data_IF_241843156224
#
_entry.id   IF_241843156224
#
_cell.length_a   1.000
_cell.length_b   1.000
_cell.length_c   1.000
_cell.angle_alpha   90.00
_cell.angle_beta   90.00
_cell.angle_gamma   90.00
#
_symmetry.space_group_name_H-M   'P 1'
#
loop_
_entity.id
_entity.type
_entity.pdbx_description
1 polymer ?
#
# COMPACT_ATOMS: atom_id res chain seq x y z
N UNK A 1 0.11 -17.65 6.30
CA UNK A 1 -0.32 -16.62 6.86
C UNK A 1 1.12 -15.70 6.46
N UNK A 2 1.26 -14.33 5.36
CA UNK A 2 2.62 -13.97 6.00
C UNK A 2 2.62 -13.30 6.91
N UNK A 3 1.76 -12.95 7.75
CA UNK A 3 2.21 -12.60 8.89
C UNK A 3 3.27 -13.49 10.01
N UNK A 4 3.25 -14.72 9.51
CA UNK A 4 3.97 -16.02 10.24
C UNK A 4 5.35 -15.38 10.47
N UNK A 5 6.11 -14.83 11.27
CA UNK A 5 7.57 -14.77 11.19
C UNK A 5 8.33 -15.40 10.78
N UNK A 6 8.16 -16.67 10.87
CA UNK A 6 9.43 -18.24 10.24
C UNK A 6 8.95 -18.14 8.80
N UNK A 7 7.52 -18.02 8.10
CA UNK A 7 7.57 -17.50 7.01
C UNK A 7 7.79 -16.65 6.03
N UNK A 8 8.26 -15.26 7.04
CA UNK A 8 8.80 -14.07 6.07
C UNK A 8 10.07 -14.49 6.23
N UNK A 9 10.74 -15.01 7.33
CA UNK A 9 12.33 -15.18 7.74
C UNK A 9 12.55 -16.00 6.70
N UNK A 10 12.21 -17.32 6.32
CA UNK A 10 12.56 -18.01 4.98
C UNK A 10 12.26 -17.22 4.00
N UNK A 11 10.97 -16.07 3.28
CA UNK A 11 11.24 -15.74 1.87
C UNK A 11 11.93 -14.83 1.89
N UNK A 12 12.16 -14.06 3.18
CA UNK A 12 13.69 -13.44 3.12
C UNK A 12 15.28 -13.95 2.63
N UNK A 13 15.56 -15.52 3.29
CA UNK A 13 16.78 -16.21 2.91
C UNK A 13 16.50 -16.87 1.76
N UNK A 14 15.46 -17.41 1.46
CA UNK A 14 15.18 -18.01 0.00
C UNK A 14 15.06 -17.59 -1.11
N UNK A 15 14.12 -16.70 -0.93
CA UNK A 15 13.62 -15.60 -2.48
C UNK A 15 14.30 -14.48 -1.92
N UNK A 16 14.71 -14.05 -1.26
CA UNK A 16 15.05 -12.53 -1.57
C UNK A 16 14.19 -11.57 -1.13
N UNK A 17 13.16 -11.89 -0.41
CA UNK A 17 11.99 -10.94 -0.10
C UNK A 17 12.57 -9.53 0.39
N UNK A 18 12.35 -8.39 0.30
CA UNK A 18 13.14 -7.06 0.78
C UNK A 18 12.31 -6.25 1.53
N UNK A 19 10.69 -6.92 1.31
CA UNK A 19 9.91 -5.61 1.86
C UNK A 19 8.38 -6.15 2.00
N UNK A 20 7.71 -6.09 2.80
CA UNK A 20 6.23 -6.27 3.01
C UNK A 20 5.17 -4.85 2.78
N UNK A 21 4.11 -5.36 2.11
CA UNK A 21 3.05 -4.44 2.30
C UNK A 21 1.71 -4.96 3.14
N UNK A 22 1.51 -3.98 3.25
CA UNK A 22 -0.37 -4.96 4.39
C UNK A 22 -1.32 -3.82 3.27
N UNK A 23 -3.03 -3.94 3.56
CA UNK A 23 -3.91 -3.37 3.55
C UNK A 23 -5.10 -3.59 4.18
N UNK A 24 -6.02 -2.79 4.88
CA UNK A 24 -7.18 -3.24 5.50
C UNK A 24 -7.72 -4.59 5.40
N UNK A 25 -7.92 -4.83 3.63
CA UNK A 25 -8.58 -6.12 3.22
C UNK A 25 -7.99 -7.40 3.45
N UNK A 26 -6.51 -7.16 3.46
CA UNK A 26 -5.53 -8.69 3.92
C UNK A 26 -5.38 -9.15 5.44
N UNK A 27 -5.81 -7.82 6.35
CA UNK A 27 -5.72 -7.88 7.48
C UNK A 27 -7.23 -8.41 8.09
N UNK A 28 -8.46 -8.02 7.84
CA UNK A 28 -9.40 -8.38 7.80
C UNK A 28 -9.92 -9.63 7.85
N UNK A 29 -9.02 -10.32 6.27
CA UNK A 29 -9.26 -12.11 6.17
C UNK A 29 -8.02 -12.61 6.87
N UNK A 30 -7.17 -12.18 7.48
CA UNK A 30 -5.92 -12.72 8.08
C UNK A 30 -6.52 -13.23 9.58
N UNK A 31 -7.63 -11.88 10.20
CA UNK A 31 -7.86 -11.82 11.80
C UNK A 31 -9.37 -12.82 11.95
N UNK A 32 -9.74 -12.57 10.49
CA UNK A 32 -11.68 -13.03 10.71
C UNK A 32 -11.57 -14.95 10.08
N UNK A 33 -10.54 -14.83 9.65
CA UNK A 33 -10.12 -16.40 8.81
C UNK A 33 -9.47 -17.42 10.09
N UNK A 34 -8.83 -16.75 10.50
CA UNK A 34 -7.30 -17.74 11.28
C UNK A 34 -7.45 -17.50 12.69
N UNK A 35 -7.55 -18.58 13.85
CA UNK A 35 -7.89 -18.86 15.25
C UNK A 35 -6.40 -18.38 15.90
N UNK A 36 -5.38 -18.11 14.98
CA UNK A 36 -4.11 -17.88 15.73
C UNK A 36 -4.68 -16.29 16.17
N UNK A 37 -5.42 -15.42 15.95
CA UNK A 37 -5.60 -14.06 16.80
C UNK A 37 -6.31 -14.47 17.92
N UNK A 38 -6.52 -15.66 18.49
CA UNK A 38 -7.87 -15.56 19.45
C UNK A 38 -7.01 -15.30 20.68
N UNK A 39 -5.89 -15.48 20.88
CA UNK A 39 -5.04 -15.30 22.40
C UNK A 39 -4.67 -14.14 22.17
N UNK A 40 -4.41 -13.22 21.11
CA UNK A 40 -4.61 -11.62 21.06
C UNK A 40 -5.47 -11.33 21.51
N UNK A 41 -6.72 -11.20 20.94
CA UNK A 41 -8.10 -10.81 21.11
C UNK A 41 -8.38 -11.14 22.17
N UNK A 42 -8.38 -12.13 22.96
CA UNK A 42 -9.26 -12.59 24.65
C UNK A 42 -7.58 -11.54 25.40
N UNK A 43 -6.53 -11.64 25.22
CA UNK A 43 -5.14 -10.42 26.12
C UNK A 43 -6.27 -9.03 25.67
N UNK A 44 -5.81 -8.49 24.46
CA UNK A 44 -6.68 -7.12 24.28
C UNK A 44 -8.21 -6.97 25.17
N UNK A 45 -9.05 -7.98 24.72
CA UNK A 45 -10.10 -7.74 25.91
C UNK A 45 -9.91 -7.51 27.37
N UNK A 46 -9.14 -8.17 28.35
CA UNK A 46 -9.11 -8.12 29.34
C UNK A 46 -8.60 -7.50 29.47
N UNK A 47 -7.66 -6.38 28.95
CA UNK A 47 -7.62 -5.05 29.05
C UNK A 47 -8.05 -3.46 29.43
N UNK A 48 -9.83 -3.64 28.78
CA UNK A 48 -10.36 -2.95 28.57
C UNK A 48 -11.22 -2.93 27.73
N UNK A 49 -12.63 -2.55 27.86
CA UNK A 49 -13.44 -2.59 26.42
C UNK A 49 -13.05 -1.67 25.41
N UNK A 50 -12.41 -2.09 24.52
CA UNK A 50 -12.21 -1.79 22.78
C UNK A 50 -13.15 -1.71 22.07
N UNK A 51 -13.84 -1.02 20.58
CA UNK A 51 -14.42 -1.04 20.35
C UNK A 51 -14.11 -1.75 19.11
N UNK A 52 -14.16 -2.99 17.93
CA UNK A 52 -13.69 -3.55 16.93
C UNK A 52 -12.94 -3.25 16.19
N UNK A 53 -13.21 -1.77 15.57
CA UNK A 53 -11.84 -1.14 15.33
C UNK A 53 -11.02 -0.59 16.17
N UNK A 54 -10.66 -0.23 17.21
CA UNK A 54 -9.71 -0.37 18.22
C UNK A 54 -8.85 -1.64 18.40
N UNK A 55 -9.35 -2.74 18.46
CA UNK A 55 -8.60 -4.08 18.47
C UNK A 55 -8.68 -4.04 17.43
N UNK A 56 -8.96 -4.08 15.87
CA UNK A 56 -8.32 -4.28 14.67
C UNK A 56 -6.74 -3.73 14.56
N UNK A 57 -7.00 -2.31 14.44
CA UNK A 57 -6.14 -1.62 14.41
C UNK A 57 -5.00 -1.69 15.32
N UNK A 58 -5.30 -2.17 16.74
CA UNK A 58 -4.50 -2.89 17.40
C UNK A 58 -3.46 -3.90 17.01
N UNK A 59 -4.02 -5.04 16.57
CA UNK A 59 -3.86 -6.26 15.94
C UNK A 59 -2.93 -5.92 14.78
N UNK A 60 -3.25 -5.06 13.62
CA UNK A 60 -2.49 -4.40 12.58
C UNK A 60 -1.25 -4.26 13.28
N UNK A 61 -1.35 -3.01 13.94
CA UNK A 61 0.07 -2.31 14.42
C UNK A 61 1.07 -3.16 15.17
N UNK A 62 0.46 -4.55 15.88
CA UNK A 62 1.37 -5.48 16.49
C UNK A 62 1.79 -5.96 15.22
N UNK A 63 1.34 -6.87 14.42
CA UNK A 63 1.88 -8.08 13.21
C UNK A 63 3.05 -6.54 12.30
N UNK A 64 2.22 -5.57 11.91
CA UNK A 64 3.59 -4.30 11.63
C UNK A 64 4.44 -4.61 11.86
N UNK A 65 5.04 -4.03 13.62
CA UNK A 65 5.77 -4.46 14.19
C UNK A 65 6.76 -5.48 14.53
N UNK A 66 5.97 -6.93 14.12
CA UNK A 66 7.03 -8.43 13.82
C UNK A 66 7.37 -8.33 12.57
N UNK A 67 6.42 -7.96 11.64
CA UNK A 67 7.58 -7.71 10.30
C UNK A 67 7.83 -6.61 10.04
N UNK A 68 7.99 -5.52 10.64
CA UNK A 68 8.96 -4.89 10.59
C UNK A 68 10.34 -4.98 11.94
N UNK A 69 10.43 -5.99 12.43
CA UNK A 69 11.23 -6.31 13.52
C UNK A 69 12.12 -7.29 12.50
N UNK A 70 11.59 -8.50 12.06
CA UNK A 70 11.77 -9.43 11.09
C UNK A 70 12.85 -8.82 9.61
N UNK A 71 12.38 -7.71 9.16
CA UNK A 71 12.67 -7.34 7.87
C UNK A 71 13.67 -6.04 8.64
N UNK A 72 14.13 -5.95 9.87
CA UNK A 72 15.23 -4.70 10.19
C UNK A 72 16.51 -5.49 9.62
N UNK A 73 17.08 -6.78 9.70
CA UNK A 73 18.76 -6.70 9.23
C UNK A 73 18.12 -6.38 7.39
N UNK A 74 17.25 -6.69 6.90
CA UNK A 74 17.54 -6.43 5.42
C UNK A 74 17.59 -4.80 5.31
N UNK A 75 16.71 -3.58 6.16
CA UNK A 75 17.06 -2.50 6.05
C UNK A 75 18.21 -1.94 6.50
N UNK A 76 19.04 -2.68 7.59
CA UNK A 76 20.36 -1.77 8.22
C UNK A 76 21.23 -2.33 7.08
N UNK A 77 21.52 -3.29 6.91
CA UNK A 77 22.25 -3.99 5.43
C UNK A 77 22.38 -2.98 4.19
N UNK A 78 20.80 -3.05 3.82
CA UNK A 78 21.01 -1.74 2.50
C UNK A 78 20.94 -0.03 3.15
N UNK A 79 21.16 -0.18 4.38
CA UNK A 79 21.69 1.29 4.52
C UNK A 79 20.00 2.03 4.23
N UNK A 80 18.88 1.30 4.45
CA UNK A 80 17.56 1.83 3.99
C UNK A 80 17.36 2.08 2.95
N UNK A 81 17.97 1.82 2.34
CA UNK A 81 17.21 1.46 0.69
C UNK A 81 16.58 0.38 0.33
N UNK A 82 15.79 -0.77 1.44
CA UNK A 82 14.94 -1.68 1.53
C UNK A 82 15.11 -2.28 3.03
N UNK A 83 14.02 -3.24 3.17
CA UNK A 83 13.84 -3.93 4.23
C UNK A 83 12.62 -3.22 4.61
N UNK A 84 11.50 -2.43 3.88
CA UNK A 84 10.41 -1.57 4.58
C UNK A 84 9.41 -2.59 4.44
N UNK A 85 8.39 -1.88 5.40
CA UNK A 85 6.94 -2.73 6.10
C UNK A 85 5.96 -1.53 5.87
N UNK A 86 4.98 -1.71 5.51
CA UNK A 86 3.88 -0.54 5.00
C UNK A 86 2.54 -0.69 5.77
N UNK A 87 1.92 0.12 6.38
CA UNK A 87 0.58 0.09 6.86
C UNK A 87 0.03 1.24 6.41
N UNK A 88 -1.66 0.75 5.86
CA UNK A 88 -2.27 1.69 5.62
C UNK A 88 -3.11 2.79 6.30
N UNK A 89 -3.22 3.92 6.24
CA UNK A 89 -4.61 4.39 7.17
C UNK A 89 -5.46 4.10 6.78
N UNK A 90 -7.03 4.46 7.45
CA UNK A 90 -8.35 4.25 7.09
C UNK A 90 -8.53 4.83 5.73
N UNK A 91 -8.91 4.12 5.28
CA UNK A 91 -9.66 4.24 3.66
C UNK A 91 -10.62 5.42 3.76
N UNK A 92 -11.68 5.24 5.20
CA UNK A 92 -12.34 6.59 4.80
C UNK A 92 -11.94 7.86 4.85
N UNK A 93 -10.81 8.09 5.58
CA UNK A 93 -10.02 9.21 5.16
C UNK A 93 -9.93 9.58 4.01
N UNK A 94 -9.66 8.73 2.67
CA UNK A 94 -9.09 9.10 1.58
C UNK A 94 -9.50 10.42 1.02
N UNK A 95 -10.75 10.93 1.01
CA UNK A 95 -11.04 12.27 0.81
C UNK A 95 -10.81 13.67 2.15
N UNK A 96 -10.07 13.24 3.00
CA UNK A 96 -9.74 14.09 3.87
C UNK A 96 -8.40 14.19 4.45
N UNK A 97 -7.71 15.22 3.54
CA UNK A 97 -6.31 15.70 3.98
C UNK A 97 -6.21 15.62 5.52
N UNK A 98 -6.59 16.53 6.35
CA UNK A 98 -6.43 16.52 7.54
C UNK A 98 -6.67 15.37 8.62
N UNK A 99 -7.54 14.71 8.70
CA UNK A 99 -7.30 13.14 9.10
C UNK A 99 -6.79 12.42 8.96
N UNK A 100 -6.11 12.28 7.55
CA UNK A 100 -5.11 11.33 6.73
C UNK A 100 -3.87 11.56 7.41
N UNK A 101 -3.73 13.09 7.49
CA UNK A 101 -2.34 13.51 8.46
C UNK A 101 -2.03 13.08 9.46
N UNK A 102 -3.49 13.18 10.60
CA UNK A 102 -3.20 12.87 11.67
C UNK A 102 -3.02 11.23 12.11
N UNK A 103 -3.91 10.53 11.08
CA UNK A 103 -3.52 9.10 11.63
C UNK A 103 -2.51 8.66 10.86
N UNK A 104 -1.88 9.15 10.00
CA UNK A 104 -0.63 8.46 9.82
C UNK A 104 0.65 9.32 10.39
N UNK A 105 0.84 10.12 11.06
CA UNK A 105 1.44 10.53 12.11
C UNK A 105 1.27 9.55 13.46
N UNK A 106 -0.01 9.15 13.71
CA UNK A 106 -0.42 8.37 14.93
C UNK A 106 0.19 7.03 14.51
N UNK A 107 -0.10 6.29 13.63
CA UNK A 107 0.49 5.24 13.07
C UNK A 107 2.41 5.30 13.09
N UNK A 108 2.13 5.89 12.21
CA UNK A 108 3.80 6.59 12.44
C UNK A 108 4.68 6.34 14.03
N UNK A 109 4.10 6.87 14.90
CA UNK A 109 4.69 7.08 16.42
C UNK A 109 3.69 5.54 16.98
N UNK A 110 2.94 5.14 16.69
CA UNK A 110 2.23 3.42 17.54
C UNK A 110 3.37 2.72 16.64
N UNK A 111 3.73 2.29 15.78
CA UNK A 111 4.23 1.29 15.10
C UNK A 111 5.97 1.44 15.83
N UNK A 112 6.52 2.66 15.22
CA UNK A 112 7.61 2.83 16.29
C UNK A 112 8.76 2.31 15.27
N UNK A 113 8.91 1.89 14.18
CA UNK A 113 9.67 1.37 13.68
C UNK A 113 10.50 2.22 12.73
N UNK A 114 11.84 2.02 12.40
CA UNK A 114 12.45 3.23 11.06
C UNK A 114 12.35 2.54 10.04
N UNK A 115 11.87 1.68 9.62
CA UNK A 115 11.27 0.27 8.73
C UNK A 115 10.45 0.56 8.43
N UNK A 116 9.30 1.73 8.81
CA UNK A 116 7.71 1.34 8.48
C UNK A 116 7.98 2.81 7.18
N UNK A 117 6.91 2.47 6.37
CA UNK A 117 6.06 3.07 5.46
C UNK A 117 4.39 3.42 5.99
N UNK A 118 4.02 4.54 5.83
CA UNK A 118 2.40 4.87 6.06
C UNK A 118 1.86 4.66 4.49
N UNK A 119 0.94 4.06 4.22
CA UNK A 119 0.55 4.22 2.74
C UNK A 119 -0.36 5.32 3.24
N UNK A 120 -0.61 5.84 1.60
CA UNK A 120 -1.46 7.27 1.52
C UNK A 120 -2.17 7.25 0.51
N UNK A 121 -3.07 7.15 0.21
CA UNK A 121 -3.58 7.09 -1.26
C UNK A 121 -3.52 8.49 -2.42
N UNK A 122 -3.13 8.27 -3.67
CA UNK A 122 -3.33 9.35 -4.36
C UNK A 122 -4.56 9.88 -4.83
N UNK A 123 -5.26 9.98 -3.71
CA UNK A 123 -6.32 10.96 -4.35
C UNK A 123 -5.62 12.49 -4.40
N UNK A 124 -7.02 13.58 -5.25
CA UNK A 124 -6.73 15.12 -4.83
C UNK A 124 -5.88 15.36 -3.49
N UNK A 125 -7.03 14.76 -2.31
CA UNK A 125 -6.66 15.65 -0.95
C UNK A 125 -5.66 14.71 0.01
N UNK A 126 -4.86 13.77 -0.62
CA UNK A 126 -4.18 12.80 -0.03
C UNK A 126 -2.92 13.72 -0.57
N UNK A 127 -2.85 14.35 -1.94
CA UNK A 127 -1.30 14.79 -2.67
C UNK A 127 -0.51 15.92 -1.14
N UNK A 128 -1.74 16.76 -0.34
CA UNK A 128 -1.27 17.71 -0.07
C UNK A 128 -1.16 16.95 1.79
N UNK A 129 -1.30 15.85 1.86
CA UNK A 129 -1.02 15.01 3.05
C UNK A 129 0.13 14.39 2.71
N UNK A 130 0.56 13.49 1.63
CA UNK A 130 1.88 13.59 0.74
C UNK A 130 3.02 14.41 1.44
N UNK A 131 3.19 15.41 1.03
CA UNK A 131 4.30 16.46 0.87
C UNK A 131 4.25 17.02 2.38
N UNK A 132 3.22 16.92 3.27
CA UNK A 132 3.02 17.13 4.59
C UNK A 132 3.95 16.34 5.73
N UNK A 133 3.71 15.25 5.28
CA UNK A 133 3.76 13.85 5.95
C UNK A 133 5.63 13.79 5.21
N UNK A 134 6.05 14.12 4.43
CA UNK A 134 7.57 13.57 3.84
C UNK A 134 8.27 14.95 4.30
N UNK A 135 7.31 16.22 4.44
CA UNK A 135 8.09 17.49 5.20
C UNK A 135 8.20 17.41 6.74
N UNK A 136 7.73 15.88 7.29
CA UNK A 136 8.24 15.78 8.68
C UNK A 136 9.07 14.38 9.02
N UNK A 137 9.58 14.19 7.52
CA UNK A 137 10.28 13.11 7.81
C UNK A 137 9.76 11.62 7.75
N UNK A 138 8.51 11.53 7.34
CA UNK A 138 7.62 10.18 7.45
C UNK A 138 7.90 9.75 6.21
N UNK A 139 8.46 8.06 5.86
CA UNK A 139 8.58 7.76 4.87
C UNK A 139 7.18 7.32 4.54
N UNK A 140 6.78 7.17 3.39
CA UNK A 140 5.42 7.20 2.63
C UNK A 140 5.15 6.52 1.55
N UNK A 141 4.64 5.12 1.67
CA UNK A 141 4.06 4.41 0.26
C UNK A 141 2.44 4.66 -0.37
N UNK A 142 3.25 5.48 -1.27
CA UNK A 142 2.14 6.14 -1.71
C UNK A 142 0.87 5.15 -3.28
N UNK A 143 -0.72 4.71 -2.99
CA UNK A 143 -0.99 3.88 -3.15
C UNK A 143 -2.01 4.53 -4.07
N UNK A 144 -2.99 3.68 -4.85
CA UNK A 144 -3.84 4.28 -5.79
C UNK A 144 -3.50 4.83 -6.70
N UNK A 145 -2.39 4.85 -7.54
CA UNK A 145 -1.73 5.33 -9.07
C UNK A 145 -2.19 4.00 -10.38
N UNK A 146 -2.99 4.88 -10.93
CA UNK A 146 -3.31 4.46 -12.07
C UNK A 146 -3.21 5.27 -13.78
N UNK A 147 -2.47 6.06 -13.36
CA UNK A 147 -2.13 7.37 -14.18
C UNK A 147 -1.08 7.79 -14.54
N UNK A 148 -0.38 8.61 -15.00
CA UNK A 148 1.46 9.18 -15.21
C UNK A 148 0.91 10.24 -15.12
N UNK A 149 -0.30 11.16 -15.24
CA UNK A 149 -0.50 12.91 -14.51
C UNK A 149 -0.66 12.61 -13.49
N UNK A 150 -1.44 11.61 -12.32
CA UNK A 150 -1.08 11.85 -11.20
C UNK A 150 -0.13 11.12 -10.23
N UNK A 151 0.93 10.38 -11.10
CA UNK A 151 2.06 9.95 -10.59
C UNK A 151 2.86 11.36 -10.95
N UNK A 152 3.02 11.56 -11.71
CA UNK A 152 3.39 13.16 -11.94
C UNK A 152 3.51 14.21 -10.55
N UNK A 153 2.27 14.31 -10.69
CA UNK A 153 1.59 14.94 -8.96
C UNK A 153 2.18 14.76 -7.49
N UNK A 154 2.14 13.28 -7.67
CA UNK A 154 2.79 12.50 -6.73
C UNK A 154 4.11 12.72 -6.50
N UNK A 155 4.85 12.89 -7.22
CA UNK A 155 6.45 13.24 -7.82
C UNK A 155 6.88 14.45 -7.17
N UNK A 156 6.06 15.58 -7.66
CA UNK A 156 5.89 17.01 -7.29
C UNK A 156 5.39 17.08 -5.78
N UNK A 157 4.64 16.44 -5.26
CA UNK A 157 4.46 16.70 -3.57
C UNK A 157 5.50 16.01 -2.95
N UNK A 158 6.25 14.37 -3.29
CA UNK A 158 7.47 14.30 -2.49
C UNK A 158 8.22 15.23 -2.99
N UNK A 159 8.77 15.73 -3.67
CA UNK A 159 9.86 16.61 -3.89
C UNK A 159 9.76 17.95 -3.13
N UNK A 160 8.86 18.51 -3.01
CA UNK A 160 8.37 19.15 -2.20
C UNK A 160 8.24 19.02 -0.87
N UNK A 161 7.65 17.99 -0.58
CA UNK A 161 8.12 17.51 1.33
C UNK A 161 9.22 17.32 1.68
N UNK A 162 10.31 16.66 0.61
CA UNK A 162 12.16 17.22 0.93
C UNK A 162 12.20 18.17 1.20
N UNK A 163 11.98 19.01 0.59
CA UNK A 163 12.69 20.66 -0.12
C UNK A 163 12.42 20.96 1.18
N UNK A 164 11.19 20.48 2.11
CA UNK A 164 10.55 21.43 3.23
C UNK A 164 11.04 20.71 4.44
N UNK A 165 11.42 19.30 4.61
CA UNK A 165 12.65 18.57 5.55
C UNK A 165 14.08 19.02 5.50
N UNK A 166 14.58 19.33 4.39
CA UNK A 166 15.83 19.86 4.22
C UNK A 166 15.71 21.62 4.54
N UNK A 167 14.62 22.14 4.93
CA UNK A 167 14.82 23.70 4.89
C UNK A 167 14.68 23.27 6.44
N UNK A 168 13.93 22.26 7.23
CA UNK A 168 13.92 22.32 8.52
C UNK A 168 15.41 21.61 9.44
N UNK A 169 16.18 21.28 8.55
CA UNK A 169 17.61 21.00 8.72
C UNK A 169 17.25 19.58 9.14
N UNK A 170 16.26 18.67 8.22
CA UNK A 170 16.16 17.25 8.39
C UNK A 170 17.00 16.52 7.28
N UNK A 171 17.19 15.60 7.41
CA UNK A 171 18.18 14.03 6.35
C UNK A 171 17.52 13.54 5.34
N UNK A 172 17.66 14.06 4.38
CA UNK A 172 16.40 13.24 3.57
C UNK A 172 17.04 11.99 2.96
N UNK A 173 18.27 11.38 3.59
CA UNK A 173 18.74 10.26 3.14
C UNK A 173 17.97 9.03 4.17
N UNK A 174 17.24 9.54 5.17
CA UNK A 174 16.37 8.65 5.78
C UNK A 174 14.79 8.63 5.50
N UNK A 175 14.65 9.65 4.01
CA UNK A 175 12.76 9.51 4.32
C UNK A 175 13.26 8.71 2.80
N UNK A 176 12.18 7.63 3.03
CA UNK A 176 11.85 6.74 1.77
C UNK A 176 10.35 7.17 1.33
N UNK A 177 10.24 6.73 -0.33
CA UNK A 177 8.96 6.85 -0.73
C UNK A 177 8.60 5.66 -1.76
N UNK A 178 8.08 4.87 -2.04
CA UNK A 178 7.29 4.05 -2.77
C UNK A 178 5.82 4.99 -3.66
N UNK A 179 6.38 4.61 -4.91
CA UNK A 179 4.72 4.60 -5.23
C UNK A 179 4.52 3.73 -6.24
N UNK A 180 3.07 2.93 -5.21
CA UNK A 180 2.35 1.89 -5.70
C UNK A 180 1.34 2.01 -7.06
N UNK A 181 2.06 1.40 -8.21
CA UNK A 181 1.27 1.71 -9.32
C UNK A 181 0.67 0.40 -9.83
N UNK A 182 -0.51 0.33 -10.20
CA UNK A 182 -1.57 -0.82 -10.38
C UNK A 182 -1.01 -1.03 -11.79
N UNK A 183 -0.51 -1.49 -12.27
CA UNK A 183 -0.37 -2.02 -13.86
C UNK A 183 -1.26 -3.36 -13.77
N UNK A 184 -1.03 -4.57 -13.45
CA UNK A 184 -2.13 -5.18 -13.19
C UNK A 184 -3.81 -5.25 -13.13
N UNK A 185 -4.07 -4.10 -12.92
CA UNK A 185 -5.26 -3.73 -13.11
C UNK A 185 -5.70 -3.16 -14.31
N UNK A 186 -4.91 -2.14 -14.60
CA UNK A 186 -5.16 -1.49 -16.47
C UNK A 186 -5.40 -2.62 -17.34
N UNK A 187 -3.68 -3.55 -17.12
CA UNK A 187 -3.74 -4.51 -18.20
C UNK A 187 -5.25 -5.19 -18.46
N UNK A 188 -5.21 -5.62 -17.18
CA UNK A 188 -6.96 -6.46 -17.22
C UNK A 188 -7.64 -5.57 -18.06
N UNK A 189 -8.14 -4.56 -17.03
CA UNK A 189 -8.73 -3.89 -17.98
C UNK A 189 -9.22 -3.46 -19.87
N UNK A 190 -7.83 -3.42 -19.66
CA UNK A 190 -7.59 -2.88 -21.43
C UNK A 190 -7.82 -4.24 -21.84
N UNK A 191 -7.62 -5.49 -21.59
CA UNK A 191 -7.45 -6.60 -22.10
C UNK A 191 -9.00 -7.25 -22.16
N UNK A 192 -9.56 -6.89 -21.42
CA UNK A 192 -11.20 -7.26 -21.23
C UNK A 192 -11.69 -6.27 -22.74
N UNK A 193 -11.06 -5.07 -22.72
CA UNK A 193 -11.81 -4.25 -23.96
C UNK A 193 -11.68 -4.90 -25.47
N UNK A 194 -10.28 -5.17 -25.58
CA UNK A 194 -9.45 -5.64 -26.88
C UNK A 194 -9.87 -6.68 -27.21
N UNK A 195 -10.52 -7.70 -26.28
CA UNK A 195 -11.44 -9.09 -26.57
C UNK A 195 -12.98 -8.56 -26.84
N UNK A 196 -13.21 -7.91 -26.28
CA UNK A 196 -14.65 -7.72 -27.19
C UNK A 196 -14.56 -7.00 -28.03
N UNK A 197 -14.18 -5.62 -28.29
CA UNK A 197 -13.96 -5.45 -29.61
C UNK A 197 -13.69 -6.45 -31.05
N UNK A 198 -12.14 -7.27 -30.29
CA UNK A 198 -11.64 -8.46 -31.52
C UNK A 198 -13.31 -9.43 -31.71
N UNK A 199 -13.97 -9.63 -30.66
CA UNK A 199 -15.20 -10.67 -30.80
C UNK A 199 -16.22 -9.56 -31.76
N UNK A 200 -16.72 -8.44 -31.41
CA UNK A 200 -17.15 -7.64 -32.42
C UNK A 200 -16.79 -7.04 -34.15
N UNK A 201 -15.43 -7.22 -33.96
CA UNK A 201 -15.05 -6.97 -35.52
C UNK A 201 -15.13 -8.62 -36.30
N UNK A 202 -14.61 -9.75 -35.45
CA UNK A 202 -15.14 -11.25 -36.31
C UNK A 202 -16.53 -11.51 -36.27
N UNK A 203 -17.46 -10.45 -35.59
CA UNK A 203 -18.88 -10.82 -36.21
C UNK A 203 -19.58 -10.10 -37.28
N UNK A 204 -18.69 -9.12 -37.30
CA UNK A 204 -19.14 -7.95 -38.46
C UNK A 204 -18.11 -8.53 -39.83
N UNK A 205 -17.39 -9.37 -39.37
CA UNK A 205 -16.30 -10.12 -41.14
C UNK A 205 -17.55 -11.30 -41.39
N UNK A 206 -17.52 -11.79 -40.81
CA UNK A 206 -18.43 -13.10 -40.99
C UNK A 206 -19.83 -12.75 -41.02
N UNK A 207 -20.77 -11.50 -41.27
CA UNK A 207 -21.78 -10.95 -41.89
C UNK A 207 -22.05 -10.53 -42.97
N UNK A 208 -20.43 -10.15 -43.71
CA UNK A 208 -19.81 -9.70 -44.83
C UNK A 208 -19.66 -10.56 -45.98
N UNK A 209 -19.42 -12.23 -45.12
CA UNK A 209 -19.01 -13.36 -46.55
C UNK A 209 -20.34 -13.61 -46.73
N UNK A 210 -21.43 -13.33 -46.19
CA UNK A 210 -23.06 -13.99 -46.75
C UNK A 210 -23.69 -13.40 -47.50
N UNK A 211 -23.10 -12.28 -47.85
CA UNK A 211 -23.93 -11.28 -48.66
C UNK A 211 -23.18 -10.86 -50.11
N UNK A 212 -22.37 -12.41 -50.64
CA UNK A 212 -21.88 -12.72 -52.14
C UNK A 212 -22.80 -13.89 -52.30
N UNK A 213 -23.95 -13.70 -52.76
CA UNK A 213 -24.83 -14.29 -53.78
C UNK A 213 -23.79 -14.25 -54.73
N UNK A 214 -23.96 -15.75 -55.78
CA UNK A 214 -22.84 -15.95 -56.79
C UNK A 214 -24.04 -15.56 -58.27
N UNK A 215 -23.95 -14.90 -58.69
CA UNK A 215 -24.44 -14.21 -60.40
C UNK A 215 -24.18 -15.58 -61.17
N UNK A 216 -25.77 -16.17 -61.21
CA UNK A 216 -26.14 -16.57 -62.36
C UNK A 216 -25.94 -16.07 -63.87
#
# INVERSE_FOLDING_TARGET
>A
DVCSSDLLKRLIETDGVKGVTSNPSIFEKAIGSSDEYDGAIGQALKKGDRSVADLFEHLAVVDIQHAADVLRPVYDHSHGGDGFVSLEVSPYLAMDTKGTIVEAERLWKDVHRKNLMVKVPATPEGLPAIEYLIGEGISINITLLFSQEVYRQVAEAYLKGLEKYVAKGGDPSHVASVASFFVSRIDSAVDKQLDERSKSTRLNSSHCETSRMPSS
#
